data_IF_259360156620
#
_entry.id   IF_259360156620
#
_cell.length_a   1.000
_cell.length_b   1.000
_cell.length_c   1.000
_cell.angle_alpha   90.00
_cell.angle_beta   90.00
_cell.angle_gamma   90.00
#
_symmetry.space_group_name_H-M   'P 1'
#
loop_
_entity.id
_entity.type
_entity.pdbx_description
1 polymer ?
#
# COMPACT_ATOMS: atom_id res chain seq x y z
N UNK A 1 20.59 3.23 2.61
CA UNK A 1 20.79 1.90 3.27
C UNK A 1 20.25 1.94 4.73
N UNK A 2 19.44 2.96 5.05
CA UNK A 2 18.89 3.10 6.41
C UNK A 2 17.39 2.71 6.49
N UNK A 3 16.79 2.33 5.33
CA UNK A 3 15.39 1.90 5.31
C UNK A 3 15.21 0.66 4.43
N UNK A 4 14.35 -0.28 4.89
CA UNK A 4 14.11 -1.51 4.13
C UNK A 4 12.66 -2.00 4.31
N UNK A 5 12.07 -2.43 3.19
CA UNK A 5 10.71 -2.97 3.17
C UNK A 5 10.72 -4.38 2.55
N UNK A 6 10.03 -5.33 3.18
CA UNK A 6 10.00 -6.73 2.70
C UNK A 6 8.57 -7.17 2.35
N UNK A 7 8.48 -8.13 1.42
CA UNK A 7 7.18 -8.64 0.96
C UNK A 7 6.96 -10.13 1.36
N UNK A 8 7.15 -10.51 2.64
CA UNK A 8 6.94 -11.93 3.10
C UNK A 8 5.45 -12.32 3.14
N UNK A 9 4.57 -11.34 2.94
CA UNK A 9 3.13 -11.56 3.03
C UNK A 9 2.66 -12.64 2.05
N UNK A 10 1.76 -13.47 2.54
CA UNK A 10 1.18 -14.57 1.77
C UNK A 10 0.17 -14.02 0.72
N UNK A 11 -0.14 -14.77 -0.35
CA UNK A 11 -1.09 -14.29 -1.40
C UNK A 11 -2.47 -13.96 -0.79
N UNK A 12 -3.05 -12.83 -1.22
CA UNK A 12 -4.37 -12.39 -0.71
C UNK A 12 -5.46 -12.72 -1.74
N UNK A 13 -6.50 -13.45 -1.30
CA UNK A 13 -7.60 -13.84 -2.20
C UNK A 13 -8.89 -13.10 -1.89
N UNK A 14 -9.26 -12.18 -2.79
CA UNK A 14 -10.51 -11.44 -2.68
C UNK A 14 -11.29 -11.54 -4.00
N UNK A 15 -12.60 -11.78 -3.90
CA UNK A 15 -13.46 -11.93 -5.09
C UNK A 15 -13.82 -10.56 -5.65
N UNK A 16 -14.00 -10.49 -6.99
CA UNK A 16 -14.39 -9.23 -7.65
C UNK A 16 -15.66 -8.68 -7.01
N UNK A 17 -15.63 -7.40 -6.67
CA UNK A 17 -16.74 -6.73 -5.98
C UNK A 17 -16.48 -6.66 -4.46
N UNK A 18 -15.58 -7.53 -3.96
CA UNK A 18 -15.18 -7.55 -2.57
C UNK A 18 -13.86 -6.80 -2.44
N UNK A 19 -13.62 -6.20 -1.27
CA UNK A 19 -12.39 -5.43 -1.05
C UNK A 19 -11.19 -6.35 -0.83
N UNK A 20 -9.99 -5.82 -1.10
CA UNK A 20 -8.74 -6.57 -0.93
C UNK A 20 -7.83 -5.86 0.04
N UNK A 21 -6.83 -6.58 0.57
CA UNK A 21 -5.92 -6.01 1.56
C UNK A 21 -4.47 -6.05 1.09
N UNK A 22 -3.95 -4.88 0.70
CA UNK A 22 -2.55 -4.73 0.33
C UNK A 22 -1.74 -4.61 1.60
N UNK A 23 -0.64 -5.37 1.70
CA UNK A 23 0.18 -5.30 2.93
C UNK A 23 1.66 -5.54 2.69
N UNK A 24 2.48 -4.84 3.46
CA UNK A 24 3.93 -4.98 3.45
C UNK A 24 4.53 -4.47 4.77
N UNK A 25 5.78 -4.84 5.04
CA UNK A 25 6.44 -4.47 6.31
C UNK A 25 7.54 -3.45 6.10
N UNK A 26 7.45 -2.32 6.82
CA UNK A 26 8.47 -1.27 6.75
C UNK A 26 8.86 -0.81 8.16
N UNK A 27 10.08 -0.28 8.30
CA UNK A 27 10.58 0.17 9.61
C UNK A 27 10.80 1.72 9.60
N UNK A 28 9.89 2.52 10.21
CA UNK A 28 10.07 4.02 10.28
C UNK A 28 11.16 4.40 11.28
N UNK A 29 11.98 5.39 10.91
CA UNK A 29 13.07 5.85 11.79
C UNK A 29 12.48 6.44 13.09
N UNK A 30 11.53 7.35 12.91
CA UNK A 30 10.82 7.98 14.03
C UNK A 30 9.83 9.00 13.47
N UNK A 31 8.57 8.92 13.90
CA UNK A 31 7.52 9.85 13.42
C UNK A 31 7.38 9.76 11.90
N UNK A 32 6.18 9.40 11.43
CA UNK A 32 5.93 9.27 9.99
C UNK A 32 5.43 10.60 9.38
N UNK A 33 5.80 11.71 10.04
CA UNK A 33 5.44 13.06 9.58
C UNK A 33 6.05 13.35 8.20
N UNK A 34 7.29 12.90 8.01
CA UNK A 34 8.02 13.13 6.75
C UNK A 34 8.14 11.84 5.90
N UNK A 35 7.62 10.71 6.42
CA UNK A 35 7.70 9.43 5.73
C UNK A 35 6.58 9.30 4.68
N UNK A 36 6.92 8.68 3.54
CA UNK A 36 5.96 8.47 2.46
C UNK A 36 5.94 7.01 2.02
N UNK A 37 4.74 6.46 1.84
CA UNK A 37 4.58 5.06 1.41
C UNK A 37 3.67 5.02 0.17
N UNK A 38 4.12 4.33 -0.89
CA UNK A 38 3.35 4.27 -2.15
C UNK A 38 3.08 2.82 -2.56
N UNK A 39 1.84 2.57 -3.00
CA UNK A 39 1.43 1.24 -3.48
C UNK A 39 1.11 1.33 -4.98
N UNK A 40 1.49 0.30 -5.74
CA UNK A 40 1.28 0.30 -7.21
C UNK A 40 0.47 -0.91 -7.64
N UNK A 41 -0.47 -0.70 -8.56
CA UNK A 41 -1.30 -1.79 -9.11
C UNK A 41 -0.69 -2.29 -10.43
N UNK A 42 0.30 -3.18 -10.33
CA UNK A 42 0.98 -3.72 -11.53
C UNK A 42 1.44 -2.58 -12.47
N UNK A 43 1.52 -1.34 -11.94
CA UNK A 43 1.93 -0.18 -12.73
C UNK A 43 2.85 0.76 -11.90
N UNK A 44 4.17 0.49 -11.84
CA UNK A 44 5.13 1.34 -11.04
C UNK A 44 5.20 2.78 -11.55
N UNK A 45 4.81 2.99 -12.82
CA UNK A 45 4.84 4.32 -13.45
C UNK A 45 3.89 5.29 -12.74
N UNK A 46 2.76 4.77 -12.25
CA UNK A 46 1.75 5.61 -11.56
C UNK A 46 1.24 4.93 -10.24
N UNK A 47 1.31 5.62 -9.07
CA UNK A 47 0.79 5.05 -7.79
C UNK A 47 -0.73 5.24 -7.66
N UNK A 48 -1.42 4.20 -7.17
CA UNK A 48 -2.87 4.26 -6.98
C UNK A 48 -3.22 5.25 -5.85
N UNK A 49 -2.48 5.15 -4.74
CA UNK A 49 -2.70 6.00 -3.57
C UNK A 49 -1.43 6.01 -2.69
N UNK A 50 -1.20 7.10 -1.95
CA UNK A 50 0.01 7.21 -1.12
C UNK A 50 -0.29 7.67 0.31
N UNK A 51 0.58 7.26 1.23
CA UNK A 51 0.45 7.59 2.64
C UNK A 51 1.63 8.47 3.06
N UNK A 52 1.33 9.72 3.42
CA UNK A 52 2.38 10.66 3.82
C UNK A 52 1.99 11.46 5.06
N UNK A 53 3.00 11.80 5.87
CA UNK A 53 2.80 12.59 7.09
C UNK A 53 1.67 11.98 7.94
N UNK A 54 1.67 10.64 8.02
CA UNK A 54 0.69 9.92 8.84
C UNK A 54 -0.74 10.01 8.27
N UNK A 55 -0.87 10.36 6.98
CA UNK A 55 -2.21 10.48 6.35
C UNK A 55 -2.19 10.10 4.87
N UNK A 56 -3.32 9.55 4.39
CA UNK A 56 -3.45 9.16 2.97
C UNK A 56 -3.93 10.35 2.14
N UNK A 57 -3.41 10.50 0.92
CA UNK A 57 -3.79 11.60 0.04
C UNK A 57 -5.25 11.48 -0.41
N UNK A 58 -6.01 12.58 -0.29
CA UNK A 58 -7.42 12.60 -0.69
C UNK A 58 -7.64 13.45 -1.96
N UNK A 59 -6.72 14.39 -2.21
CA UNK A 59 -6.80 15.26 -3.38
C UNK A 59 -8.11 16.03 -3.43
N UNK A 60 -8.77 15.99 -4.59
CA UNK A 60 -10.05 16.69 -4.78
C UNK A 60 -11.19 16.00 -4.02
N UNK A 61 -12.32 16.69 -3.72
CA UNK A 61 -13.46 16.07 -2.98
C UNK A 61 -14.14 14.97 -3.80
N UNK A 62 -14.75 14.00 -3.11
CA UNK A 62 -15.40 12.86 -3.76
C UNK A 62 -14.35 12.04 -4.54
N UNK A 63 -13.17 11.88 -3.94
CA UNK A 63 -12.07 11.13 -4.55
C UNK A 63 -12.49 9.71 -4.92
N UNK A 64 -12.36 9.39 -6.22
CA UNK A 64 -12.68 8.05 -6.70
C UNK A 64 -11.62 7.04 -6.26
N UNK A 65 -10.35 7.36 -6.56
CA UNK A 65 -9.22 6.50 -6.18
C UNK A 65 -8.93 6.60 -4.69
N UNK A 66 -8.88 7.85 -4.18
CA UNK A 66 -8.62 8.08 -2.76
C UNK A 66 -9.71 7.47 -1.91
N UNK A 67 -10.96 7.67 -2.34
CA UNK A 67 -12.11 7.13 -1.64
C UNK A 67 -12.07 5.60 -1.64
N UNK A 68 -11.66 5.03 -2.78
CA UNK A 68 -11.60 3.58 -2.95
C UNK A 68 -10.62 2.95 -1.96
N UNK A 69 -9.44 3.57 -1.80
CA UNK A 69 -8.41 3.03 -0.91
C UNK A 69 -8.37 3.76 0.42
N UNK A 70 -8.53 2.98 1.50
CA UNK A 70 -8.45 3.52 2.86
C UNK A 70 -7.42 2.72 3.65
N UNK A 71 -6.57 3.43 4.40
CA UNK A 71 -5.50 2.78 5.16
C UNK A 71 -6.04 2.02 6.38
N UNK A 72 -5.64 0.76 6.50
CA UNK A 72 -6.00 -0.08 7.62
C UNK A 72 -4.73 -0.64 8.26
N UNK A 73 -4.34 -0.06 9.39
CA UNK A 73 -3.10 -0.45 10.09
C UNK A 73 -3.22 -1.85 10.69
N UNK A 74 -2.14 -2.63 10.55
CA UNK A 74 -2.08 -4.00 11.06
C UNK A 74 -2.17 -4.05 12.59
N UNK A 75 -2.77 -5.13 13.08
CA UNK A 75 -2.93 -5.35 14.53
C UNK A 75 -1.58 -5.44 15.24
N UNK A 76 -0.60 -6.08 14.59
CA UNK A 76 0.72 -6.30 15.20
C UNK A 76 1.37 -4.97 15.59
N UNK A 77 1.19 -3.95 14.74
CA UNK A 77 1.74 -2.61 15.00
C UNK A 77 3.28 -2.66 15.16
N UNK A 78 3.93 -3.53 14.38
CA UNK A 78 5.40 -3.65 14.42
C UNK A 78 6.01 -3.07 13.13
N UNK A 79 5.57 -1.87 12.78
CA UNK A 79 6.06 -1.17 11.58
C UNK A 79 5.36 -1.65 10.30
N UNK A 80 4.46 -2.64 10.41
CA UNK A 80 3.74 -3.15 9.25
C UNK A 80 2.57 -2.26 8.92
N UNK A 81 2.15 -2.29 7.65
CA UNK A 81 1.03 -1.48 7.19
C UNK A 81 0.13 -2.28 6.25
N UNK A 82 -1.12 -1.83 6.11
CA UNK A 82 -2.07 -2.46 5.21
C UNK A 82 -3.01 -1.41 4.63
N UNK A 83 -3.39 -1.60 3.37
CA UNK A 83 -4.30 -0.69 2.67
C UNK A 83 -5.51 -1.46 2.15
N UNK A 84 -6.69 -0.99 2.52
CA UNK A 84 -7.93 -1.62 2.11
C UNK A 84 -8.45 -0.98 0.81
N UNK A 85 -8.63 -1.80 -0.22
CA UNK A 85 -9.13 -1.33 -1.52
C UNK A 85 -10.51 -1.93 -1.81
N UNK A 86 -11.47 -1.07 -2.16
CA UNK A 86 -12.86 -1.49 -2.39
C UNK A 86 -13.09 -1.97 -3.83
N UNK A 87 -14.01 -2.94 -3.97
CA UNK A 87 -14.43 -3.46 -5.28
C UNK A 87 -13.25 -3.89 -6.16
N UNK A 88 -12.64 -5.04 -5.80
CA UNK A 88 -11.50 -5.58 -6.56
C UNK A 88 -11.94 -6.07 -7.95
N UNK A 89 -10.98 -6.14 -8.86
CA UNK A 89 -11.23 -6.62 -10.23
C UNK A 89 -9.97 -7.28 -10.86
N UNK A 90 -10.08 -7.98 -12.02
CA UNK A 90 -8.92 -8.69 -12.65
C UNK A 90 -7.69 -7.80 -12.75
N UNK A 91 -7.89 -6.50 -12.97
CA UNK A 91 -6.77 -5.56 -13.07
C UNK A 91 -5.98 -5.52 -11.75
N UNK A 92 -6.70 -5.65 -10.62
CA UNK A 92 -6.05 -5.69 -9.30
C UNK A 92 -5.20 -6.95 -9.17
N UNK A 93 -5.68 -8.06 -9.74
CA UNK A 93 -4.96 -9.33 -9.69
C UNK A 93 -3.54 -9.14 -10.20
N UNK A 94 -2.55 -9.42 -9.35
CA UNK A 94 -1.14 -9.25 -9.72
C UNK A 94 -0.30 -8.90 -8.50
N UNK A 95 0.76 -8.12 -8.73
CA UNK A 95 1.68 -7.72 -7.68
C UNK A 95 1.61 -6.21 -7.40
N UNK A 96 1.88 -5.84 -6.14
CA UNK A 96 1.89 -4.43 -5.74
C UNK A 96 3.20 -4.12 -5.02
N UNK A 97 3.84 -3.00 -5.37
CA UNK A 97 5.10 -2.61 -4.75
C UNK A 97 4.92 -1.49 -3.71
N UNK A 98 5.48 -1.70 -2.51
CA UNK A 98 5.50 -0.66 -1.47
C UNK A 98 6.77 0.15 -1.65
N UNK A 99 6.68 1.47 -1.50
CA UNK A 99 7.85 2.35 -1.69
C UNK A 99 8.06 3.22 -0.46
N UNK A 100 9.11 2.93 0.33
CA UNK A 100 9.42 3.72 1.52
C UNK A 100 10.39 4.82 1.15
N UNK A 101 9.93 6.08 1.24
CA UNK A 101 10.75 7.22 0.86
C UNK A 101 11.05 8.12 2.06
N UNK A 102 12.34 8.37 2.28
CA UNK A 102 12.82 9.25 3.32
C UNK A 102 14.16 9.84 2.87
N UNK A 103 14.30 11.16 3.01
CA UNK A 103 15.51 11.85 2.57
C UNK A 103 15.69 11.67 1.07
N UNK A 104 16.91 11.25 0.66
CA UNK A 104 17.20 11.04 -0.77
C UNK A 104 17.41 9.55 -1.11
N UNK A 105 17.02 8.66 -0.18
CA UNK A 105 17.15 7.20 -0.39
C UNK A 105 15.82 6.51 -0.10
N UNK A 106 15.44 5.55 -0.98
CA UNK A 106 14.20 4.80 -0.81
C UNK A 106 14.37 3.36 -1.30
N UNK A 107 13.46 2.48 -0.85
CA UNK A 107 13.50 1.05 -1.24
C UNK A 107 12.08 0.51 -1.36
N UNK A 108 11.90 -0.49 -2.25
CA UNK A 108 10.56 -1.04 -2.50
C UNK A 108 10.56 -2.57 -2.64
N UNK A 109 9.37 -3.17 -2.39
CA UNK A 109 9.19 -4.63 -2.50
C UNK A 109 7.75 -4.98 -2.91
N UNK A 110 7.60 -6.10 -3.64
CA UNK A 110 6.29 -6.57 -4.11
C UNK A 110 5.53 -7.38 -3.05
N UNK A 111 4.19 -7.36 -3.18
CA UNK A 111 3.28 -8.10 -2.30
C UNK A 111 2.34 -8.93 -3.18
N UNK A 112 2.09 -10.19 -2.79
CA UNK A 112 1.27 -11.09 -3.62
C UNK A 112 -0.22 -10.95 -3.32
N UNK A 113 -0.99 -10.50 -4.33
CA UNK A 113 -2.44 -10.40 -4.19
C UNK A 113 -3.13 -10.96 -5.42
N UNK A 114 -3.89 -12.05 -5.25
CA UNK A 114 -4.60 -12.68 -6.37
C UNK A 114 -6.10 -12.71 -6.10
N UNK A 115 -6.81 -11.78 -6.74
CA UNK A 115 -8.27 -11.68 -6.57
C UNK A 115 -8.98 -12.68 -7.47
N UNK A 116 -10.02 -13.33 -6.92
CA UNK A 116 -10.80 -14.31 -7.68
C UNK A 116 -11.63 -13.61 -8.75
N UNK A 117 -11.70 -14.25 -9.93
CA UNK A 117 -12.46 -13.69 -11.06
C UNK A 117 -13.60 -14.61 -11.45
#
# INVERSE_FOLDING_TARGET
MDFRVVGPNLPILAKVGEDALLTCQLLPKRTTAHMEVRWYRSDPDMPVIMYRDGAEVTGLPMEGYGGRAEWMEDSTEEGSVALKIRQVQPSDDGQYWCRFQEGDYWRETSVLLQVAA
#
